data_IF_058798101847
#
_entry.id   IF_058798101847
#
_cell.length_a   1.000
_cell.length_b   1.000
_cell.length_c   1.000
_cell.angle_alpha   90.00
_cell.angle_beta   90.00
_cell.angle_gamma   90.00
#
_symmetry.space_group_name_H-M   'P 1'
#
loop_
_entity.id
_entity.type
_entity.pdbx_description
1 polymer ?
#
# COMPACT_ATOMS: atom_id res chain seq x y z
N UNK A 1 -25.13 8.68 -0.44
CA UNK A 1 -24.04 9.31 -0.08
C UNK A 1 -24.80 10.57 0.68
N UNK A 2 -25.53 11.56 0.01
CA UNK A 2 -25.82 13.13 0.43
C UNK A 2 -26.72 12.68 1.32
N UNK A 3 -27.66 11.77 1.08
CA UNK A 3 -28.82 11.48 2.52
C UNK A 3 -28.08 10.66 3.55
N UNK A 4 -27.14 10.07 3.63
CA UNK A 4 -26.25 9.52 4.72
C UNK A 4 -25.46 10.40 5.28
N UNK A 5 -25.08 11.56 4.79
CA UNK A 5 -24.13 12.45 5.39
C UNK A 5 -24.90 13.55 5.94
N UNK A 6 -26.37 13.63 5.74
CA UNK A 6 -26.99 14.46 6.46
C UNK A 6 -27.63 13.92 7.68
N UNK A 7 -27.95 12.37 7.88
CA UNK A 7 -28.37 11.62 8.75
C UNK A 7 -27.03 12.00 9.91
N UNK A 8 -26.19 11.70 9.88
CA UNK A 8 -25.15 12.00 10.60
C UNK A 8 -24.91 13.09 11.17
N UNK A 9 -24.92 13.76 10.06
CA UNK A 9 -24.99 15.72 10.92
C UNK A 9 -25.95 15.97 11.34
N UNK A 10 -27.56 15.21 11.48
CA UNK A 10 -28.27 15.45 11.93
C UNK A 10 -28.23 14.46 13.34
N UNK A 11 -27.44 13.73 14.09
CA UNK A 11 -26.42 12.74 14.99
C UNK A 11 -27.52 11.81 15.30
N UNK A 12 -28.61 11.24 13.87
CA UNK A 12 -28.47 9.84 13.56
C UNK A 12 -27.55 8.52 13.33
N UNK A 13 -27.88 7.55 14.00
CA UNK A 13 -26.83 6.50 13.13
C UNK A 13 -27.87 5.90 11.81
N UNK A 14 -27.11 6.32 10.83
CA UNK A 14 -27.65 5.75 9.29
C UNK A 14 -27.78 4.07 9.38
N UNK A 15 -27.51 3.32 10.30
CA UNK A 15 -27.76 1.82 9.92
C UNK A 15 -28.45 1.07 11.13
N UNK A 16 -29.15 2.40 12.08
CA UNK A 16 -30.33 1.57 13.18
C UNK A 16 -31.62 1.83 12.61
N UNK A 17 -32.42 1.29 13.36
CA UNK A 17 -33.66 0.72 12.40
C UNK A 17 -34.42 2.67 12.12
N UNK A 18 -34.84 2.81 10.83
CA UNK A 18 -35.39 3.64 10.11
C UNK A 18 -34.31 4.05 9.45
N UNK A 19 -32.75 4.28 9.59
CA UNK A 19 -32.08 4.89 8.50
C UNK A 19 -31.09 4.29 7.47
N UNK A 20 -30.92 5.46 6.63
CA UNK A 20 -30.91 5.05 4.84
C UNK A 20 -30.04 4.14 4.68
N UNK A 21 -29.29 3.81 5.58
CA UNK A 21 -28.13 2.38 5.59
C UNK A 21 -28.63 1.03 6.16
N UNK A 22 -29.82 1.13 7.33
CA UNK A 22 -30.62 0.18 7.69
C UNK A 22 -30.85 -1.10 7.02
N UNK A 23 -30.60 -2.04 7.37
CA UNK A 23 -30.93 -3.67 6.61
C UNK A 23 -31.65 -4.06 7.30
N UNK A 24 -32.77 -4.67 7.18
CA UNK A 24 -33.67 -5.30 8.23
C UNK A 24 -33.33 -7.07 7.99
N UNK A 25 -33.01 -7.81 9.21
CA UNK A 25 -32.71 -9.24 9.42
C UNK A 25 -33.21 -9.67 8.13
N UNK A 26 -34.47 -9.81 7.49
CA UNK A 26 -35.01 -10.51 6.31
C UNK A 26 -34.67 -10.02 5.13
N UNK A 27 -34.21 -8.44 4.92
CA UNK A 27 -33.65 -7.90 3.83
C UNK A 27 -31.85 -8.51 3.48
N UNK A 28 -31.23 -9.12 4.20
CA UNK A 28 -30.08 -9.57 4.75
C UNK A 28 -29.80 -11.09 4.47
N UNK A 29 -30.94 -11.48 4.80
CA UNK A 29 -31.53 -13.06 4.69
C UNK A 29 -31.73 -13.25 2.99
N UNK A 30 -32.63 -12.66 2.41
CA UNK A 30 -33.11 -12.15 1.03
C UNK A 30 -31.82 -12.24 0.26
N UNK A 31 -31.01 -10.98 0.61
CA UNK A 31 -29.63 -10.83 -0.02
C UNK A 31 -28.97 -11.86 -0.05
N UNK A 32 -28.79 -12.99 1.22
CA UNK A 32 -27.92 -14.00 1.18
C UNK A 32 -27.81 -15.36 -0.06
N UNK A 33 -28.97 -15.65 -0.14
CA UNK A 33 -29.41 -16.63 -1.12
C UNK A 33 -29.60 -15.89 -2.85
N UNK A 34 -29.10 -14.92 -2.63
CA UNK A 34 -29.13 -14.01 -4.39
C UNK A 34 -28.02 -14.86 -5.18
N UNK A 35 -28.14 -15.10 -6.61
CA UNK A 35 -27.19 -16.35 -7.55
C UNK A 35 -25.47 -14.72 -7.65
N UNK A 36 -24.45 -15.02 -7.49
CA UNK A 36 -23.48 -14.25 -7.98
C UNK A 36 -23.65 -13.06 -8.99
N UNK A 37 -23.98 -13.99 -9.80
CA UNK A 37 -24.86 -12.93 -10.72
C UNK A 37 -25.15 -11.61 -10.75
N UNK A 38 -25.75 -11.52 -9.55
CA UNK A 38 -26.75 -10.42 -9.04
C UNK A 38 -26.54 -9.27 -7.58
N UNK A 39 -25.09 -10.59 -6.90
CA UNK A 39 -24.58 -9.79 -6.19
C UNK A 39 -23.43 -9.02 -6.80
N UNK A 40 -23.09 -8.57 -8.06
CA UNK A 40 -22.28 -7.65 -8.56
C UNK A 40 -22.32 -7.82 -10.16
N UNK A 41 -22.18 -5.85 -10.72
CA UNK A 41 -22.27 -5.67 -11.89
C UNK A 41 -20.74 -6.48 -12.50
N UNK A 42 -19.61 -6.30 -11.67
CA UNK A 42 -18.27 -6.30 -11.78
C UNK A 42 -18.14 -7.72 -12.83
N UNK A 43 -18.44 -7.75 -13.78
CA UNK A 43 -17.48 -9.24 -14.38
C UNK A 43 -16.63 -9.88 -13.88
N UNK A 44 -15.67 -9.43 -13.82
CA UNK A 44 -14.35 -10.13 -13.10
C UNK A 44 -14.52 -10.73 -11.96
N UNK A 45 -14.78 -9.39 -10.94
CA UNK A 45 -15.29 -10.54 -9.22
C UNK A 45 -16.45 -11.84 -9.65
N UNK A 46 -17.27 -11.48 -10.64
CA UNK A 46 -18.45 -12.67 -10.92
C UNK A 46 -17.92 -14.11 -11.41
N UNK A 47 -16.69 -13.64 -12.09
CA UNK A 47 -15.97 -14.95 -12.60
C UNK A 47 -14.86 -15.66 -11.56
N UNK A 48 -14.34 -14.57 -10.85
CA UNK A 48 -13.63 -15.08 -10.10
C UNK A 48 -14.59 -16.00 -8.37
N UNK A 49 -15.52 -15.46 -8.06
CA UNK A 49 -16.48 -15.77 -7.60
C UNK A 49 -17.09 -17.50 -8.05
N UNK A 50 -17.29 -17.56 -9.04
CA UNK A 50 -17.69 -18.82 -10.05
C UNK A 50 -16.61 -19.39 -10.44
N UNK A 51 -15.16 -19.28 -10.10
CA UNK A 51 -14.29 -19.57 -9.78
C UNK A 51 -13.68 -20.71 -8.52
N UNK A 52 -13.70 -19.35 -7.33
CA UNK A 52 -13.79 -19.71 -5.93
C UNK A 52 -15.03 -20.92 -5.79
N UNK A 53 -16.37 -20.87 -6.47
CA UNK A 53 -16.83 -22.56 -5.66
C UNK A 53 -16.51 -23.08 -6.35
N UNK A 54 -16.07 -23.09 -7.71
CA UNK A 54 -15.94 -24.73 -8.21
C UNK A 54 -14.49 -24.86 -7.74
N UNK A 55 -13.66 -24.53 -7.31
CA UNK A 55 -12.37 -24.57 -6.52
C UNK A 55 -13.10 -25.73 -5.20
N UNK A 56 -14.15 -24.76 -4.35
CA UNK A 56 -14.22 -25.37 -3.20
C UNK A 56 -14.89 -27.19 -3.41
N UNK A 57 -16.30 -27.24 -5.01
CA UNK A 57 -16.45 -27.95 -4.80
C UNK A 57 -15.66 -29.58 -5.18
N UNK A 58 -14.72 -28.92 -5.65
CA UNK A 58 -13.49 -30.01 -6.39
C UNK A 58 -12.79 -30.25 -4.48
N UNK A 59 -12.32 -29.61 -4.22
CA UNK A 59 -11.99 -29.90 -2.65
C UNK A 59 -12.40 -30.61 -1.73
N UNK A 60 -13.38 -30.17 -1.64
CA UNK A 60 -15.04 -30.96 -0.78
C UNK A 60 -14.96 -32.72 -1.57
N UNK A 61 -15.24 -32.50 -3.11
CA UNK A 61 -14.91 -34.09 -3.64
C UNK A 61 -13.69 -34.77 -3.58
N UNK A 62 -12.91 -34.41 -3.55
CA UNK A 62 -11.35 -34.91 -3.50
C UNK A 62 -10.92 -35.28 -2.36
N UNK A 63 -10.83 -34.00 -1.33
CA UNK A 63 -10.35 -34.39 -0.20
C UNK A 63 -11.20 -34.82 0.93
N UNK A 64 -12.98 -34.48 0.79
CA UNK A 64 -13.77 -34.36 1.92
C UNK A 64 -14.43 -35.45 1.90
N UNK A 65 -14.32 -36.50 0.56
CA UNK A 65 -15.66 -37.28 0.42
C UNK A 65 -17.15 -36.85 -0.16
N UNK A 66 -16.70 -35.35 -1.04
CA UNK A 66 -18.12 -34.80 -0.99
C UNK A 66 -18.84 -34.51 0.46
N UNK A 67 -18.82 -34.79 1.43
CA UNK A 67 -18.93 -34.04 2.91
C UNK A 67 -17.84 -32.11 2.92
N UNK A 68 -19.09 -31.07 2.99
CA UNK A 68 -18.85 -30.00 3.33
C UNK A 68 -19.15 -29.66 5.16
N UNK A 69 -19.52 -30.49 5.61
CA UNK A 69 -19.90 -30.29 7.20
C UNK A 69 -18.72 -30.27 7.81
N UNK A 70 -17.21 -31.19 7.40
CA UNK A 70 -15.89 -31.31 8.57
C UNK A 70 -15.49 -29.87 8.14
N UNK A 71 -15.51 -28.99 7.25
CA UNK A 71 -14.98 -27.55 7.64
C UNK A 71 -15.37 -27.06 8.78
N UNK A 72 -14.33 -26.73 9.38
CA UNK A 72 -13.97 -26.11 10.72
C UNK A 72 -14.23 -24.97 10.57
N UNK A 73 -13.43 -24.02 9.26
CA UNK A 73 -13.49 -22.76 9.15
C UNK A 73 -12.72 -22.61 7.64
N UNK A 74 -13.05 -21.13 7.22
CA UNK A 74 -12.43 -21.04 6.41
C UNK A 74 -11.79 -19.70 6.03
N UNK A 75 -10.28 -19.77 5.64
CA UNK A 75 -9.68 -18.41 5.71
C UNK A 75 -9.70 -17.71 4.19
N UNK A 76 -10.41 -16.55 3.94
CA UNK A 76 -9.98 -15.54 2.78
C UNK A 76 -8.76 -14.52 3.00
N UNK A 77 -8.36 -14.46 1.66
CA UNK A 77 -7.55 -13.32 1.44
C UNK A 77 -7.65 -12.93 -0.17
N UNK A 78 -8.13 -11.79 -0.50
CA UNK A 78 -8.55 -11.18 -1.99
C UNK A 78 -7.22 -10.08 -1.93
N UNK A 79 -7.39 -10.28 -3.52
CA UNK A 79 -5.93 -9.94 -4.28
C UNK A 79 -6.61 -8.34 -4.22
N UNK A 80 -6.13 -7.17 -4.11
CA UNK A 80 -6.93 -5.66 -4.10
C UNK A 80 -6.72 -5.83 -5.94
N UNK A 81 -6.16 -5.95 -6.36
CA UNK A 81 -5.91 -5.66 -7.52
C UNK A 81 -7.46 -5.71 -8.76
N UNK A 82 -8.11 -6.69 -8.62
CA UNK A 82 -9.04 -7.17 -8.91
C UNK A 82 -10.33 -6.16 -8.89
N UNK A 83 -10.49 -5.48 -8.30
CA UNK A 83 -11.23 -4.17 -8.25
C UNK A 83 -10.70 -2.87 -9.47
N UNK A 84 -9.89 -2.85 -9.21
CA UNK A 84 -8.88 -1.55 -10.26
C UNK A 84 -8.88 -1.86 -11.77
N UNK A 85 -8.85 -2.74 -12.50
CA UNK A 85 -9.30 -2.95 -13.70
C UNK A 85 -10.41 -4.07 -13.89
N UNK A 86 -11.64 -3.75 -13.29
CA UNK A 86 -12.70 -3.97 -13.31
C UNK A 86 -13.76 -3.10 -14.70
N UNK A 87 -14.14 -3.87 -15.89
CA UNK A 87 -14.66 -2.85 -17.08
C UNK A 87 -14.30 -2.04 -17.35
N UNK A 88 -12.75 -2.37 -17.33
CA UNK A 88 -11.50 -1.77 -18.22
C UNK A 88 -11.26 -2.91 -19.04
N UNK A 89 -11.24 -2.42 -20.76
CA UNK A 89 -10.78 -2.65 -21.58
C UNK A 89 -9.29 -2.91 -21.51
N UNK A 90 -8.73 -4.58 -22.45
CA UNK A 90 -7.12 -4.87 -22.27
C UNK A 90 -6.61 -3.45 -22.88
N UNK A 91 -6.85 -2.33 -23.60
CA UNK A 91 -6.40 -1.35 -23.86
C UNK A 91 -6.51 -0.47 -23.03
N UNK A 92 -7.27 -0.10 -22.34
CA UNK A 92 -7.33 0.43 -20.81
C UNK A 92 -6.61 -0.09 -19.67
N UNK A 93 -6.52 -1.08 -19.42
CA UNK A 93 -5.76 -1.97 -18.75
C UNK A 93 -4.24 -1.51 -19.18
N UNK A 94 -3.86 -1.86 -20.66
CA UNK A 94 -2.37 -1.50 -20.74
C UNK A 94 -2.24 -0.25 -20.93
N UNK A 95 -2.81 0.77 -20.64
CA UNK A 95 -2.59 2.38 -20.53
C UNK A 95 -2.45 2.94 -18.96
N UNK A 96 -3.37 1.99 -18.30
CA UNK A 96 -3.01 2.45 -16.66
C UNK A 96 -1.79 1.35 -16.06
N UNK A 97 -1.75 0.70 -16.66
CA UNK A 97 -0.18 0.10 -15.84
C UNK A 97 1.24 0.93 -16.82
N UNK A 98 0.63 1.31 -18.59
CA UNK A 98 1.86 2.50 -18.78
C UNK A 98 1.91 3.57 -18.55
N UNK A 99 0.94 3.95 -17.38
CA UNK A 99 0.77 5.23 -16.58
C UNK A 99 1.56 4.76 -15.24
N UNK A 100 1.62 3.79 -14.27
CA UNK A 100 2.09 3.47 -13.42
C UNK A 100 3.65 3.39 -13.90
N UNK A 101 4.22 2.87 -14.86
CA UNK A 101 5.23 2.49 -15.25
C UNK A 101 6.01 3.50 -15.54
N UNK A 102 5.25 4.60 -15.79
CA UNK A 102 5.92 6.21 -16.57
C UNK A 102 6.45 6.53 -15.49
N UNK A 103 6.49 6.71 -14.61
CA UNK A 103 7.83 7.47 -13.45
C UNK A 103 9.19 7.22 -13.28
N UNK A 104 8.66 5.18 -13.73
CA UNK A 104 9.59 4.39 -13.68
C UNK A 104 10.70 4.41 -14.86
N UNK A 105 10.17 4.62 -16.10
CA UNK A 105 10.57 4.77 -17.04
C UNK A 105 11.53 6.41 -17.37
N UNK A 106 10.84 6.70 -17.02
CA UNK A 106 11.36 8.55 -16.89
C UNK A 106 12.82 8.90 -15.83
N UNK A 107 12.64 8.35 -14.68
CA UNK A 107 13.95 7.98 -13.70
C UNK A 107 15.09 6.91 -14.19
N UNK A 108 14.47 6.30 -15.17
CA UNK A 108 15.74 5.56 -16.25
C UNK A 108 16.29 6.49 -17.39
N UNK A 109 15.20 6.48 -17.88
CA UNK A 109 15.73 7.81 -18.88
C UNK A 109 16.73 9.29 -18.31
N UNK A 110 16.10 9.89 -17.37
CA UNK A 110 17.07 10.93 -16.33
C UNK A 110 18.30 10.30 -15.61
N UNK A 111 18.52 8.88 -15.34
CA UNK A 111 19.67 8.72 -15.17
C UNK A 111 21.22 8.77 -16.03
N UNK A 112 20.15 7.75 -17.53
CA UNK A 112 21.06 7.34 -18.58
C UNK A 112 21.71 9.01 -19.08
N UNK A 113 20.60 9.89 -19.28
CA UNK A 113 21.05 11.14 -19.55
C UNK A 113 21.79 12.07 -18.73
N UNK A 114 21.69 12.36 -17.52
CA UNK A 114 22.31 13.09 -16.50
C UNK A 114 23.55 12.49 -15.63
N UNK A 115 23.62 10.51 -15.85
CA UNK A 115 24.73 10.39 -15.35
C UNK A 115 25.17 9.32 -15.47
N UNK A 116 25.38 8.85 -17.38
CA UNK A 116 25.83 8.20 -17.94
C UNK A 116 26.62 6.80 -18.01
N UNK A 117 27.67 7.72 -16.95
CA UNK A 117 28.61 6.93 -16.14
C UNK A 117 28.57 5.89 -14.51
N UNK A 118 27.06 6.10 -14.67
CA UNK A 118 26.17 5.44 -13.65
C UNK A 118 25.17 4.29 -14.11
N UNK A 119 25.42 2.92 -13.82
CA UNK A 119 24.36 1.92 -14.19
C UNK A 119 23.08 1.97 -13.50
N UNK A 120 22.11 1.99 -14.22
CA UNK A 120 20.57 2.29 -13.69
C UNK A 120 20.30 1.05 -12.48
N UNK A 121 20.97 1.03 -11.75
CA UNK A 121 20.11 -0.36 -10.71
C UNK A 121 19.39 0.27 -9.92
N UNK A 122 18.40 -0.68 -8.88
CA UNK A 122 17.25 -0.64 -8.70
C UNK A 122 17.02 0.40 -7.24
N UNK A 123 18.29 0.71 -7.28
CA UNK A 123 18.53 1.59 -5.96
C UNK A 123 18.69 2.82 -6.27
N UNK A 124 19.57 2.99 -7.15
CA UNK A 124 19.63 4.29 -7.79
C UNK A 124 18.26 4.68 -8.77
N UNK A 125 17.57 4.01 -9.37
CA UNK A 125 16.50 4.60 -9.72
C UNK A 125 15.24 4.77 -8.58
N UNK A 126 15.28 3.83 -7.45
CA UNK A 126 14.36 4.04 -6.36
C UNK A 126 14.88 5.66 -6.01
N UNK A 127 16.20 5.99 -5.99
CA UNK A 127 17.00 7.39 -5.55
C UNK A 127 16.36 8.58 -6.58
N UNK A 128 16.60 8.03 -7.66
CA UNK A 128 16.02 9.31 -9.05
C UNK A 128 14.67 9.53 -8.53
N UNK A 129 13.61 8.47 -8.04
CA UNK A 129 12.34 8.90 -8.22
C UNK A 129 12.12 9.86 -7.27
N UNK A 130 12.64 9.64 -5.82
CA UNK A 130 12.70 10.23 -4.59
C UNK A 130 13.13 12.02 -4.88
N UNK A 131 14.00 11.81 -5.92
CA UNK A 131 14.74 13.26 -6.11
C UNK A 131 14.06 13.82 -6.98
N UNK A 132 13.48 13.48 -8.18
CA UNK A 132 12.11 13.68 -9.01
C UNK A 132 11.31 14.95 -8.03
N UNK A 133 10.52 13.70 -7.31
CA UNK A 133 9.48 14.38 -6.23
C UNK A 133 9.98 15.53 -5.35
N UNK A 134 11.21 15.24 -5.09
CA UNK A 134 11.92 16.78 -4.30
C UNK A 134 12.58 17.88 -5.22
N UNK A 135 12.13 17.58 -6.38
CA UNK A 135 12.43 18.73 -7.14
C UNK A 135 14.32 18.89 -6.80
N UNK A 136 14.80 17.81 -7.26
CA UNK A 136 16.22 17.75 -7.04
C UNK A 136 17.13 18.36 -5.77
N UNK A 137 16.15 18.89 -4.97
CA UNK A 137 16.76 19.65 -3.74
C UNK A 137 16.78 18.81 -2.25
N UNK A 138 17.65 18.84 -1.49
CA UNK A 138 17.90 17.94 -0.14
C UNK A 138 16.59 18.44 1.09
N UNK A 139 15.90 18.53 1.34
CA UNK A 139 14.48 19.07 1.82
C UNK A 139 14.87 19.56 3.16
N UNK A 140 16.03 19.07 3.97
CA UNK A 140 16.51 19.88 5.51
C UNK A 140 17.25 20.89 4.62
N UNK A 141 17.96 21.12 3.81
CA UNK A 141 19.02 22.19 3.48
C UNK A 141 18.89 23.36 2.51
N UNK A 142 18.04 22.62 1.51
CA UNK A 142 17.60 22.82 0.15
C UNK A 142 18.66 22.72 -0.62
N UNK A 143 19.98 22.20 -0.48
CA UNK A 143 20.84 22.30 -1.32
C UNK A 143 20.62 21.29 -2.63
N UNK A 144 20.74 21.76 -3.61
CA UNK A 144 20.54 20.58 -5.14
C UNK A 144 21.60 20.30 -4.99
N UNK A 145 21.30 19.21 -5.73
CA UNK A 145 22.40 17.86 -5.79
C UNK A 145 21.70 17.18 -7.63
N UNK A 146 22.70 16.29 -8.15
CA UNK A 146 22.42 15.92 -9.55
C UNK A 146 21.83 14.57 -9.59
N UNK A 147 21.74 13.84 -10.76
CA UNK A 147 21.73 12.70 -10.86
C UNK A 147 23.01 11.73 -10.61
N UNK A 148 24.14 12.39 -10.64
CA UNK A 148 25.21 11.70 -10.57
C UNK A 148 25.89 12.17 -8.70
N UNK A 149 25.29 12.65 -8.19
CA UNK A 149 25.05 13.00 -6.70
C UNK A 149 24.57 11.76 -6.08
N UNK A 150 23.71 10.84 -6.43
CA UNK A 150 22.68 10.19 -6.15
C UNK A 150 23.49 8.69 -5.28
N UNK A 151 24.40 8.32 -5.56
CA UNK A 151 25.28 7.02 -4.79
C UNK A 151 25.18 7.70 -3.66
N UNK A 152 25.74 9.20 -3.39
CA UNK A 152 26.23 10.23 -2.22
C UNK A 152 25.52 9.70 -1.37
N UNK A 153 23.90 10.42 -1.90
CA UNK A 153 22.83 10.43 -1.09
C UNK A 153 22.35 9.08 -0.43
N UNK A 154 22.12 9.84 1.04
CA UNK A 154 20.88 8.79 1.46
C UNK A 154 19.79 8.62 1.57
N UNK A 155 18.97 8.18 1.73
CA UNK A 155 17.60 7.28 1.81
C UNK A 155 17.56 7.69 3.39
N UNK A 156 16.42 8.63 3.62
CA UNK A 156 16.08 8.68 5.00
C UNK A 156 14.92 8.79 5.32
N UNK A 157 14.02 7.98 6.32
CA UNK A 157 12.88 7.93 6.49
C UNK A 157 11.94 9.41 7.29
N UNK A 158 11.15 10.30 6.60
CA UNK A 158 10.84 11.28 7.20
C UNK A 158 10.71 11.17 8.94
N UNK A 159 9.91 9.94 8.83
CA UNK A 159 9.23 9.62 10.69
C UNK A 159 10.02 8.39 10.67
N UNK A 160 10.76 8.59 11.72
CA UNK A 160 11.94 7.35 12.40
C UNK A 160 11.20 5.88 11.99
N UNK A 161 12.04 4.89 11.49
CA UNK A 161 11.85 3.65 11.12
C UNK A 161 11.26 3.10 12.21
N UNK A 162 11.61 3.62 13.31
CA UNK A 162 11.29 2.38 15.05
C UNK A 162 9.80 2.82 14.94
N UNK A 163 9.07 3.84 14.53
CA UNK A 163 8.06 4.67 14.83
C UNK A 163 7.01 4.32 13.66
N UNK A 164 7.80 4.61 12.30
CA UNK A 164 6.95 3.83 11.18
C UNK A 164 7.86 2.92 10.38
N UNK A 165 7.23 1.37 10.50
CA UNK A 165 8.15 0.14 10.12
C UNK A 165 7.52 -0.08 8.36
N UNK A 166 7.94 1.00 7.57
CA UNK A 166 7.86 1.13 6.18
C UNK A 166 8.79 1.63 5.36
N UNK A 167 9.16 1.16 4.14
CA UNK A 167 9.90 1.53 3.25
C UNK A 167 8.93 2.13 1.85
N UNK A 168 7.80 2.79 2.03
CA UNK A 168 7.20 3.20 1.11
C UNK A 168 7.67 4.44 0.91
N UNK A 169 7.76 4.61 -0.77
CA UNK A 169 8.17 5.47 -1.00
C UNK A 169 7.71 6.98 -0.60
N UNK A 170 6.72 7.01 -0.51
CA UNK A 170 6.03 8.23 0.33
C UNK A 170 6.53 8.72 1.90
N UNK A 171 7.29 7.54 2.10
CA UNK A 171 7.65 8.09 3.32
C UNK A 171 9.34 8.00 3.96
N UNK A 172 9.93 8.32 2.33
CA UNK A 172 11.06 8.50 2.16
C UNK A 172 11.34 9.41 1.26
N UNK A 173 12.89 10.48 1.60
CA UNK A 173 13.49 11.35 1.18
C UNK A 173 14.65 11.22 0.52
N UNK A 174 15.79 12.42 0.35
CA UNK A 174 16.99 12.22 -0.05
C UNK A 174 17.51 13.13 0.77
N UNK A 175 18.46 13.07 1.33
CA UNK A 175 19.44 13.75 1.90
C UNK A 175 20.91 13.37 2.56
N UNK A 176 21.81 14.53 2.32
CA UNK A 176 23.25 14.21 3.01
C UNK A 176 23.64 13.55 4.48
N UNK A 177 24.37 12.20 4.25
CA UNK A 177 25.03 11.50 5.36
C UNK A 177 25.36 11.75 6.43
N UNK A 178 25.41 13.40 6.11
CA UNK A 178 25.72 14.17 7.80
C UNK A 178 24.55 14.57 8.35
N UNK A 179 23.78 15.21 7.41
CA UNK A 179 21.56 15.52 7.89
C UNK A 179 21.44 14.16 8.49
N UNK A 180 21.62 12.87 7.39
CA UNK A 180 20.74 11.88 8.17
C UNK A 180 21.11 11.56 9.47
N UNK A 181 22.88 11.74 9.90
CA UNK A 181 23.15 11.83 11.42
C UNK A 181 22.64 12.79 12.08
N UNK A 182 22.80 13.78 12.03
CA UNK A 182 21.94 15.02 12.89
C UNK A 182 20.41 14.61 13.70
N UNK A 183 19.67 14.21 12.22
CA UNK A 183 18.42 13.79 12.48
C UNK A 183 17.68 13.40 13.34
N UNK A 184 18.63 12.03 13.52
CA UNK A 184 17.80 11.02 14.52
C UNK A 184 16.74 10.70 14.55
N UNK A 185 16.53 10.29 15.40
CA UNK A 185 14.93 9.35 15.70
C UNK A 185 14.13 10.51 16.05
N UNK A 186 14.09 11.65 14.99
CA UNK A 186 13.25 12.40 15.14
C UNK A 186 12.09 12.53 13.75
N UNK A 187 10.99 12.90 13.46
CA UNK A 187 10.02 13.35 12.36
C UNK A 187 10.96 14.31 11.74
N UNK A 188 10.93 15.27 10.60
CA UNK A 188 11.44 15.91 9.76
C UNK A 188 11.27 17.00 9.82
N UNK A 189 10.02 17.12 9.93
CA UNK A 189 9.79 18.86 10.85
C UNK A 189 10.33 19.51 12.44
N UNK A 190 9.91 18.38 13.56
CA UNK A 190 10.55 18.03 14.38
C UNK A 190 12.43 18.56 14.65
N UNK A 191 12.81 17.48 13.42
CA UNK A 191 14.39 17.83 13.73
C UNK A 191 14.49 19.55 13.34
N UNK A 192 13.69 19.99 11.70
CA UNK A 192 14.25 21.42 11.56
C UNK A 192 13.98 22.31 12.77
N UNK A 193 12.75 22.34 13.18
CA UNK A 193 12.38 23.07 14.53
C UNK A 193 13.40 23.31 15.05
N UNK A 194 14.07 21.93 15.45
CA UNK A 194 14.93 22.03 17.08
C UNK A 194 16.36 22.36 16.53
N UNK A 195 16.27 22.78 15.26
CA UNK A 195 18.03 22.98 14.65
C UNK A 195 18.00 24.22 13.65
N UNK A 196 16.94 24.76 13.16
CA UNK A 196 17.05 25.63 12.43
C UNK A 196 17.78 26.78 12.52
N UNK A 197 18.65 26.94 10.82
CA UNK A 197 19.87 27.86 10.87
C UNK A 197 21.01 26.81 11.50
N UNK A 198 21.07 26.29 12.17
CA UNK A 198 22.42 25.11 12.37
C UNK A 198 23.43 24.74 11.19
N UNK A 199 24.59 25.29 11.40
CA UNK A 199 25.38 24.24 10.41
C UNK A 199 25.40 22.85 10.33
N UNK A 200 25.33 22.24 9.56
CA UNK A 200 25.85 20.86 9.44
C UNK A 200 26.88 20.31 9.64
N UNK A 201 26.74 19.31 10.45
CA UNK A 201 28.45 18.80 11.40
C UNK A 201 29.18 18.18 10.54
N UNK A 202 30.53 18.56 10.56
CA UNK A 202 31.27 18.46 9.47
C UNK A 202 31.06 19.18 8.47
N UNK A 203 30.56 20.04 8.09
CA UNK A 203 30.56 20.89 6.73
C UNK A 203 29.23 21.95 7.35
N UNK A 204 30.92 23.27 7.81
CA UNK A 204 30.20 24.30 8.29
C UNK A 204 29.51 25.43 7.20
N UNK A 205 30.02 25.32 5.79
CA UNK A 205 29.25 25.95 4.90
C UNK A 205 27.86 25.26 4.50
N UNK A 206 27.03 24.76 5.00
CA UNK A 206 26.03 24.16 4.80
C UNK A 206 24.77 24.01 5.82
N UNK A 207 24.20 24.70 5.81
CA UNK A 207 23.10 24.80 6.76
C UNK A 207 21.93 24.60 6.89
N UNK A 208 21.61 23.91 8.22
CA UNK A 208 20.12 23.87 7.49
C UNK A 208 19.01 24.70 7.62
N UNK A 209 17.55 24.31 7.02
CA UNK A 209 16.88 25.50 6.60
C UNK A 209 16.11 26.29 8.21
N UNK A 210 15.52 27.17 7.89
CA UNK A 210 14.75 27.45 8.97
C UNK A 210 13.46 26.65 8.58
N UNK A 211 12.83 26.59 10.14
CA UNK A 211 11.47 26.13 10.03
C UNK A 211 10.61 26.82 8.50
N UNK A 212 10.50 28.24 8.29
CA UNK A 212 9.85 28.59 7.56
C UNK A 212 10.05 27.87 5.72
N UNK A 213 11.54 28.53 6.03
CA UNK A 213 11.82 28.03 4.66
C UNK A 213 11.41 26.31 4.58
N UNK A 214 11.58 25.59 5.12
CA UNK A 214 11.36 24.27 5.19
C UNK A 214 9.82 23.64 4.60
N UNK A 215 9.14 24.33 5.62
CA UNK A 215 6.97 24.48 5.53
C UNK A 215 7.36 24.92 3.64
N UNK A 216 7.80 26.12 3.36
CA UNK A 216 7.72 26.88 2.07
C UNK A 216 8.30 25.69 1.22
N UNK A 217 9.48 25.24 1.29
CA UNK A 217 9.64 24.07 0.41
C UNK A 217 8.67 22.68 0.25
N UNK A 218 8.62 22.18 1.29
CA UNK A 218 7.21 21.22 1.32
C UNK A 218 6.26 21.50 0.30
N UNK A 219 5.64 22.79 1.12
CA UNK A 219 4.76 23.76 -0.28
C UNK A 219 4.68 23.60 -1.36
N UNK A 220 5.85 24.09 -1.85
CA UNK A 220 5.70 23.99 -3.02
C UNK A 220 5.85 22.95 -4.52
N UNK A 221 6.41 21.31 -3.17
CA UNK A 221 6.47 19.86 -4.18
C UNK A 221 5.26 20.17 -5.17
N UNK A 222 5.93 19.59 -5.86
CA UNK A 222 4.47 18.92 -7.24
C UNK A 222 4.05 18.29 -7.19
N UNK A 223 2.48 18.03 -7.25
CA UNK A 223 1.39 17.34 -6.68
C UNK A 223 1.27 16.51 -8.03
N UNK A 224 1.76 16.89 -9.79
CA UNK A 224 1.33 16.13 -10.83
C UNK A 224 1.90 14.92 -11.17
N UNK A 225 0.98 13.95 -12.09
CA UNK A 225 2.02 12.44 -12.08
C UNK A 225 0.39 11.88 -12.34
N UNK A 226 0.42 10.69 -12.66
CA UNK A 226 -0.35 9.69 -12.43
C UNK A 226 -0.73 9.57 -11.40
N UNK A 227 -2.78 9.17 -11.00
CA UNK A 227 -3.44 8.99 -9.72
C UNK A 227 -2.46 8.32 -8.33
N UNK A 228 -1.80 6.95 -8.41
CA UNK A 228 -0.90 6.82 -7.83
C UNK A 228 0.74 7.59 -7.41
N UNK A 229 1.02 8.10 -8.12
CA UNK A 229 2.20 9.07 -8.48
C UNK A 229 1.76 10.58 -7.11
N UNK A 230 0.48 10.68 -7.54
CA UNK A 230 -0.41 12.01 -6.77
C UNK A 230 -0.70 11.31 -5.51
N UNK A 231 -1.08 10.70 -5.11
CA UNK A 231 -1.47 9.74 -3.64
C UNK A 231 0.28 9.90 -3.07
N UNK A 232 1.03 9.22 -3.62
CA UNK A 232 2.17 8.81 -2.67
C UNK A 232 3.14 10.67 -2.53
N UNK A 233 3.23 11.09 -3.46
CA UNK A 233 3.26 12.72 -3.32
C UNK A 233 2.94 13.69 -2.06
N UNK A 234 1.65 13.61 -2.11
CA UNK A 234 0.47 14.11 -1.01
C UNK A 234 1.02 13.35 -0.24
N UNK A 235 0.87 12.05 0.37
CA UNK A 235 1.47 11.45 1.56
C UNK A 235 2.55 11.89 2.07
N UNK A 236 3.47 11.64 1.21
CA UNK A 236 5.23 12.48 1.73
C UNK A 236 4.83 13.95 2.16
N UNK A 237 3.91 14.72 1.30
CA UNK A 237 4.16 15.88 1.84
C UNK A 237 3.26 15.97 3.01
N UNK A 238 2.09 15.27 3.31
CA UNK A 238 1.64 14.96 4.72
C UNK A 238 2.23 14.60 5.56
N UNK A 239 3.75 13.65 5.43
CA UNK A 239 4.14 13.40 6.20
C UNK A 239 5.88 13.80 6.97
N UNK A 240 5.71 15.01 5.81
CA UNK A 240 7.03 16.06 5.94
C UNK A 240 6.66 16.95 7.14
N UNK A 241 5.11 17.78 7.24
CA UNK A 241 4.12 18.26 7.83
C UNK A 241 4.14 18.08 9.33
N UNK A 242 4.55 16.62 9.68
CA UNK A 242 4.45 15.57 10.91
C UNK A 242 5.29 16.70 11.75
N UNK A 243 4.60 17.46 13.20
CA UNK A 243 5.42 17.45 14.35
C UNK A 243 5.93 16.23 14.68
N UNK A 244 5.02 15.65 15.30
CA UNK A 244 4.80 14.24 15.99
C UNK A 244 4.31 13.09 15.30
N UNK A 245 4.76 12.09 15.60
CA UNK A 245 4.39 10.68 15.05
C UNK A 245 3.60 9.99 16.23
N UNK A 246 2.47 10.13 16.59
CA UNK A 246 1.92 8.65 17.53
C UNK A 246 2.20 6.97 16.94
N UNK A 247 3.14 6.42 17.66
CA UNK A 247 3.28 4.68 17.71
C UNK A 247 2.29 4.07 17.32
N UNK A 248 1.19 4.49 18.10
CA UNK A 248 -0.41 3.90 17.97
C UNK A 248 -0.45 3.70 16.05
N UNK A 249 -0.15 3.94 15.70
CA UNK A 249 -0.02 4.10 14.12
C UNK A 249 0.90 2.99 13.17
N UNK A 250 1.67 2.25 14.03
CA UNK A 250 3.29 1.75 13.73
C UNK A 250 2.77 0.39 13.06
N UNK A 251 1.69 -0.43 13.10
CA UNK A 251 1.22 -1.50 12.97
C UNK A 251 -0.03 -1.68 12.13
N UNK A 252 -0.21 -2.54 11.52
CA UNK A 252 -1.49 -2.69 10.58
C UNK A 252 -2.61 -2.70 12.47
N UNK A 253 -3.69 -1.55 12.19
CA UNK A 253 -4.56 -1.29 13.53
C UNK A 253 -5.17 -2.48 13.74
N UNK A 254 -5.72 -2.16 14.72
CA UNK A 254 -6.65 -3.69 15.43
C UNK A 254 -7.79 -3.50 14.42
N UNK A 255 -8.47 -2.64 13.76
CA UNK A 255 -8.64 -1.64 12.56
C UNK A 255 -8.80 -2.66 11.61
N UNK A 256 -7.32 -2.66 10.85
CA UNK A 256 -7.10 -3.26 9.94
C UNK A 256 -8.06 -4.79 10.09
N UNK A 257 -7.47 -5.54 10.91
CA UNK A 257 -8.54 -6.64 11.29
C UNK A 257 -9.71 -7.16 11.31
N UNK A 258 -10.51 -5.77 11.43
CA UNK A 258 -11.81 -5.84 11.11
C UNK A 258 -12.31 -5.41 9.76
N UNK A 259 -11.35 -4.69 8.81
CA UNK A 259 -11.91 -4.13 7.50
C UNK A 259 -11.40 -5.05 6.63
N UNK A 260 -13.05 -5.28 6.15
CA UNK A 260 -13.53 -6.26 4.97
C UNK A 260 -13.52 -5.28 3.77
N UNK A 261 -13.02 -5.56 2.82
CA UNK A 261 -13.13 -4.86 1.29
C UNK A 261 -14.75 -5.70 1.05
N UNK A 262 -15.34 -4.89 0.00
CA UNK A 262 -16.20 -5.40 -0.71
C UNK A 262 -16.36 -6.58 -1.22
N UNK A 263 -15.10 -6.94 -1.91
CA UNK A 263 -14.96 -8.39 -2.60
C UNK A 263 -15.09 -8.91 -1.72
N UNK A 264 -14.17 -9.01 -0.12
CA UNK A 264 -14.06 -10.19 1.04
C UNK A 264 -15.60 -10.71 1.13
N UNK A 265 -16.56 -9.44 1.41
CA UNK A 265 -17.42 -9.62 1.99
C UNK A 265 -18.54 -10.34 0.66
N UNK A 266 -18.33 -10.15 -0.72
CA UNK A 266 -19.13 -11.24 -1.42
C UNK A 266 -18.23 -12.93 -1.74
N UNK A 267 -17.29 -12.90 -1.66
CA UNK A 267 -16.84 -14.15 -1.27
C UNK A 267 -16.91 -14.67 -0.15
N UNK A 268 -17.20 -14.51 1.31
CA UNK A 268 -18.07 -14.95 2.40
C UNK A 268 -18.81 -15.34 2.08
N UNK A 269 -19.87 -14.23 1.56
CA UNK A 269 -21.26 -15.05 1.24
C UNK A 269 -21.32 -16.40 0.21
N UNK A 270 -20.13 -16.45 -0.81
CA UNK A 270 -20.14 -17.97 -1.20
C UNK A 270 -20.31 -19.05 -0.08
N UNK A 271 -18.89 -18.89 0.61
CA UNK A 271 -19.09 -19.68 1.57
C UNK A 271 -20.23 -19.78 2.61
N UNK A 272 -20.72 -19.16 2.84
CA UNK A 272 -22.42 -19.43 3.42
C UNK A 272 -23.56 -19.63 2.75
N UNK A 273 -22.94 -19.73 1.43
CA UNK A 273 -24.14 -20.35 0.11
C UNK A 273 -23.65 -21.49 0.00
N UNK A 274 -22.79 -22.16 0.13
CA UNK A 274 -21.76 -23.70 -0.41
C UNK A 274 -21.66 -24.49 0.58
N UNK A 275 -20.96 -24.10 1.87
CA UNK A 275 -20.59 -24.76 3.02
C UNK A 275 -21.59 -24.82 3.87
N UNK A 276 -22.95 -25.86 3.85
CA UNK A 276 -23.86 -25.86 4.97
C UNK A 276 -22.97 -25.95 6.37
N UNK A 277 -23.81 -25.23 7.28
CA UNK A 277 -23.22 -25.21 8.92
C UNK A 277 -22.41 -24.31 9.22
N UNK A 278 -21.79 -23.78 7.85
CA UNK A 278 -20.44 -22.73 8.42
C UNK A 278 -21.33 -21.37 8.80
N UNK A 279 -20.66 -21.06 9.71
CA UNK A 279 -21.44 -19.69 10.82
C UNK A 279 -20.56 -18.41 10.19
N UNK A 280 -20.85 -17.17 9.93
CA UNK A 280 -20.04 -16.14 9.38
C UNK A 280 -18.97 -16.27 10.48
N UNK A 281 -18.29 -16.54 11.83
CA UNK A 281 -17.43 -16.13 12.28
C UNK A 281 -16.50 -16.95 11.99
N UNK A 282 -16.83 -18.20 11.41
CA UNK A 282 -15.82 -19.36 11.17
C UNK A 282 -15.22 -19.09 9.52
N UNK A 283 -15.67 -18.07 9.13
CA UNK A 283 -15.44 -17.08 7.74
C UNK A 283 -14.27 -15.88 7.92
N UNK A 284 -12.66 -16.02 8.33
CA UNK A 284 -12.00 -15.23 8.69
C UNK A 284 -11.57 -14.71 7.23
N UNK A 285 -11.56 -13.16 7.67
CA UNK A 285 -11.31 -12.32 6.66
C UNK A 285 -9.65 -12.22 6.91
N UNK A 286 -8.67 -12.19 5.66
CA UNK A 286 -7.11 -11.60 6.34
C UNK A 286 -6.98 -10.65 5.51
N UNK A 287 -6.99 -9.79 5.37
CA UNK A 287 -6.48 -8.53 4.36
C UNK A 287 -4.55 -8.92 4.05
N UNK A 288 -4.42 -8.40 2.67
CA UNK A 288 -3.10 -8.61 2.44
C UNK A 288 -1.59 -8.26 2.62
N UNK A 289 -2.49 -7.53 3.70
CA UNK A 289 -1.00 -6.31 4.50
C UNK A 289 -0.84 -7.40 5.44
N UNK A 290 -1.79 -8.05 6.50
CA UNK A 290 -1.48 -8.95 7.53
C UNK A 290 -0.93 -10.07 7.33
N UNK A 291 -0.93 -10.74 6.26
CA UNK A 291 -0.38 -11.79 5.54
C UNK A 291 1.17 -11.65 5.26
N UNK A 292 1.20 -10.06 4.35
CA UNK A 292 2.24 -10.00 4.07
C UNK A 292 3.59 -9.90 5.71
N UNK A 293 2.82 -9.58 6.63
CA UNK A 293 3.88 -8.88 7.79
C UNK A 293 3.72 -10.86 8.03
N UNK A 294 3.19 -11.79 8.41
CA UNK A 294 3.39 -12.62 8.74
C UNK A 294 4.40 -13.33 8.00
N UNK A 295 4.15 -13.47 6.57
CA UNK A 295 5.17 -14.22 5.80
C UNK A 295 7.03 -13.35 5.99
N UNK A 296 6.80 -12.37 6.14
CA UNK A 296 7.98 -11.37 6.69
C UNK A 296 9.02 -12.20 7.81
N UNK A 297 7.84 -11.93 9.13
CA UNK A 297 8.12 -12.06 10.34
C UNK A 297 8.27 -13.76 10.29
N UNK A 298 7.89 -14.69 9.78
CA UNK A 298 8.31 -16.17 9.57
C UNK A 298 9.43 -16.46 8.37
N UNK A 299 10.20 -15.60 7.84
CA UNK A 299 10.93 -15.56 7.17
C UNK A 299 10.52 -16.57 5.90
N UNK A 300 9.73 -16.78 5.49
CA UNK A 300 8.51 -17.93 4.53
C UNK A 300 9.49 -17.85 3.34
N UNK A 301 9.84 -16.74 2.74
CA UNK A 301 10.79 -17.11 1.94
C UNK A 301 11.83 -17.88 2.06
N UNK A 302 12.56 -17.71 2.32
CA UNK A 302 14.16 -18.52 3.05
C UNK A 302 13.63 -19.91 3.21
N UNK A 303 12.97 -19.97 3.80
CA UNK A 303 12.45 -21.62 3.62
C UNK A 303 12.08 -22.17 2.45
N UNK A 304 10.92 -21.83 1.53
CA UNK A 304 10.86 -21.86 0.42
C UNK A 304 11.53 -22.14 -0.53
N UNK A 305 12.70 -21.32 -0.95
CA UNK A 305 13.81 -21.58 -0.97
C UNK A 305 14.47 -22.31 -1.32
N UNK A 306 14.70 -22.61 0.19
CA UNK A 306 15.36 -23.92 0.58
C UNK A 306 14.47 -25.61 -0.07
N UNK A 307 13.28 -25.26 -0.04
CA UNK A 307 12.14 -26.45 -0.76
C UNK A 307 12.46 -26.62 -2.24
N UNK A 308 11.89 -24.98 -2.78
CA UNK A 308 11.97 -24.52 -4.49
C UNK A 308 13.10 -23.97 -4.76
N UNK A 309 14.16 -24.79 -4.89
CA UNK A 309 15.41 -23.97 -5.62
C UNK A 309 15.30 -22.67 -6.77
N UNK A 310 14.68 -23.09 -7.33
CA UNK A 310 14.05 -21.78 -8.33
C UNK A 310 13.33 -20.58 -8.33
N UNK A 311 13.19 -20.07 -6.37
CA UNK A 311 12.79 -19.34 -5.89
C UNK A 311 14.38 -18.61 -5.44
N UNK A 312 15.38 -19.09 -5.61
CA UNK A 312 16.77 -18.98 -5.17
C UNK A 312 17.00 -17.62 -6.15
N UNK A 313 17.22 -16.32 -5.22
CA UNK A 313 17.61 -15.49 -6.40
C UNK A 313 16.56 -14.19 -6.92
N UNK A 314 15.04 -14.61 -6.71
CA UNK A 314 13.91 -13.95 -7.24
C UNK A 314 13.20 -13.45 -6.12
N UNK A 315 13.69 -14.04 -5.03
CA UNK A 315 13.14 -13.56 -3.92
C UNK A 315 12.42 -11.79 -3.25
N UNK A 316 13.49 -11.19 -4.21
CA UNK A 316 13.06 -9.55 -4.27
C UNK A 316 11.98 -9.20 -5.65
N UNK A 317 10.99 -9.87 -6.54
CA UNK A 317 10.52 -9.49 -7.55
C UNK A 317 8.96 -10.11 -7.12
N UNK A 318 8.15 -9.45 -6.99
CA UNK A 318 6.72 -10.38 -7.23
C UNK A 318 6.23 -10.74 -8.24
N UNK A 319 6.60 -10.73 -9.40
CA UNK A 319 5.90 -11.03 -10.55
C UNK A 319 6.73 -11.72 -11.37
N UNK A 320 8.29 -12.37 -10.76
CA UNK A 320 8.91 -13.29 -10.91
C UNK A 320 8.42 -14.91 -10.05
N UNK A 321 8.16 -14.12 -9.07
CA UNK A 321 7.04 -15.76 -8.05
C UNK A 321 5.89 -15.98 -8.76
N UNK A 322 5.47 -15.40 -9.24
CA UNK A 322 3.93 -15.81 -9.93
C UNK A 322 3.92 -16.11 -11.16
N UNK A 323 5.40 -16.34 -11.87
CA UNK A 323 5.50 -17.58 -13.07
C UNK A 323 6.02 -19.45 -12.30
N UNK A 324 6.29 -19.11 -11.28
CA UNK A 324 6.72 -20.18 -10.79
C UNK A 324 5.92 -21.19 -10.09
N UNK A 325 4.74 -20.23 -9.37
CA UNK A 325 3.54 -20.63 -8.84
C UNK A 325 1.99 -20.43 -9.78
#
# INVERSE_FOLDING_TARGET
MRETFRQVLEGLDPRSEGGVLFRSPEVLASERLRPVDDLTNNHLIRHRLKILRRLVDDIVTEYLGGDSSVIDSVVVEVARDLQEFSGMSAKEIARELDGRLRDFKSAVAKLQADAPSLEPTGGLIRKCRIAMDLGWQCPFTGMPYGAIDLPKMEREHVIPYADRPSNSLSGLVLTYPEVNRMKGKQTARAFIAANEGKPVEGKPNLSLFTLRQFDAFVDALDLKGHDDDRKRKRHRKDLLKLDHFETKEAGFTEGALTQSSHLMRLAARQFESHVPGLEPHEIIHLPGQVTAEVRKAWHLMDHLAAVVPEVRGKTHDKQAIREIT
#
